data_IF_848478586798
#
_entry.id   IF_848478586798
#
_cell.length_a   1.000
_cell.length_b   1.000
_cell.length_c   1.000
_cell.angle_alpha   90.00
_cell.angle_beta   90.00
_cell.angle_gamma   90.00
#
_symmetry.space_group_name_H-M   'P 1'
#
loop_
_entity.id
_entity.type
_entity.pdbx_description
1 polymer ?
#
# COMPACT_ATOMS: atom_id res chain seq x y z
N UNK A 1 12.51 57.83 25.23
CA UNK A 1 13.52 57.09 26.30
C UNK A 1 12.78 55.65 26.67
N UNK A 2 12.58 54.65 25.40
CA UNK A 2 11.66 53.31 25.32
C UNK A 2 12.00 52.42 24.06
N UNK A 3 13.17 52.46 23.46
CA UNK A 3 13.90 51.77 22.47
C UNK A 3 15.08 51.30 22.71
N UNK A 4 16.11 51.17 23.53
CA UNK A 4 17.03 50.72 23.70
C UNK A 4 17.33 49.71 24.79
N UNK A 5 15.83 49.08 25.10
CA UNK A 5 15.83 47.57 26.26
C UNK A 5 15.17 46.72 25.42
N UNK A 6 14.54 46.60 24.56
CA UNK A 6 14.21 45.37 23.55
C UNK A 6 15.31 45.43 22.46
N UNK A 7 16.53 45.79 22.13
CA UNK A 7 17.35 45.57 21.27
C UNK A 7 18.28 45.13 21.91
N UNK A 8 18.65 45.03 23.48
CA UNK A 8 19.32 44.10 24.52
C UNK A 8 19.09 42.94 24.79
N UNK A 9 17.40 42.38 24.52
CA UNK A 9 17.05 41.31 25.20
C UNK A 9 17.07 40.32 23.60
N UNK A 10 17.44 40.70 22.44
CA UNK A 10 17.53 40.15 21.22
C UNK A 10 18.35 40.10 21.34
N UNK A 11 19.57 40.60 21.55
CA UNK A 11 21.22 40.17 21.76
C UNK A 11 21.48 39.03 22.83
N UNK A 12 21.01 39.46 23.75
CA UNK A 12 21.36 38.20 25.05
C UNK A 12 20.94 36.66 24.75
N UNK A 13 19.68 36.96 23.71
CA UNK A 13 19.32 35.53 23.42
C UNK A 13 20.14 34.92 22.15
N UNK A 14 21.05 35.82 21.57
CA UNK A 14 22.00 35.43 20.57
C UNK A 14 23.10 35.47 21.26
N UNK A 15 23.85 34.94 22.32
CA UNK A 15 25.22 35.10 22.75
C UNK A 15 25.13 33.68 23.98
N UNK A 16 24.02 32.97 23.96
CA UNK A 16 24.31 31.55 24.53
C UNK A 16 23.95 30.29 24.26
N UNK A 17 24.63 30.16 23.17
CA UNK A 17 25.44 28.54 22.40
C UNK A 17 26.62 28.99 22.13
N UNK A 18 27.32 28.54 22.72
CA UNK A 18 28.43 28.35 22.70
C UNK A 18 29.03 27.37 22.42
N UNK A 19 29.49 26.92 21.45
CA UNK A 19 30.80 25.93 20.69
C UNK A 19 30.34 24.05 21.26
N UNK A 20 29.73 23.39 20.16
CA UNK A 20 29.82 21.98 19.72
C UNK A 20 30.65 22.05 18.41
N UNK A 21 31.66 21.12 18.41
CA UNK A 21 32.55 20.80 17.48
C UNK A 21 31.72 20.80 16.25
N UNK A 22 32.13 21.46 14.94
CA UNK A 22 31.98 21.23 13.08
C UNK A 22 32.57 20.08 13.45
N UNK A 23 32.58 18.80 13.78
CA UNK A 23 32.63 17.71 12.83
C UNK A 23 31.50 17.13 11.73
N UNK A 24 32.06 16.16 10.93
CA UNK A 24 31.38 16.36 9.52
C UNK A 24 30.10 15.67 9.65
N UNK A 25 28.65 15.36 9.19
CA UNK A 25 28.12 14.33 8.73
C UNK A 25 28.75 13.70 9.18
N UNK A 26 28.28 12.99 10.13
CA UNK A 26 28.64 11.32 10.56
C UNK A 26 27.40 10.73 9.75
N UNK A 27 27.99 10.57 8.23
CA UNK A 27 27.59 9.34 7.60
C UNK A 27 27.90 8.12 8.56
N UNK A 28 26.55 8.34 9.28
CA UNK A 28 26.03 6.68 10.07
C UNK A 28 26.18 5.29 9.15
N UNK A 29 27.01 5.19 8.66
CA UNK A 29 27.34 3.92 7.55
C UNK A 29 26.19 2.87 8.48
N UNK A 30 25.54 2.67 9.40
CA UNK A 30 24.15 1.46 9.83
C UNK A 30 24.00 0.99 8.23
N UNK A 31 24.75 -0.20 8.21
CA UNK A 31 24.36 -1.30 6.92
C UNK A 31 23.59 -1.27 6.85
N UNK A 32 23.90 -0.66 5.25
CA UNK A 32 22.37 -0.91 4.29
C UNK A 32 21.90 -1.71 4.19
N UNK A 33 20.83 -2.28 5.06
CA UNK A 33 20.10 -3.59 4.39
C UNK A 33 19.73 -3.48 2.61
N UNK A 34 19.93 -4.38 1.98
CA UNK A 34 19.37 -4.18 0.59
C UNK A 34 18.07 -4.11 0.86
N UNK A 35 17.52 -3.24 0.19
CA UNK A 35 15.93 -2.87 -0.09
C UNK A 35 15.63 -4.28 -0.86
N UNK A 36 14.79 -5.29 0.12
CA UNK A 36 14.14 -6.34 -0.06
C UNK A 36 12.94 -6.52 -0.37
N UNK A 37 11.90 -7.08 -1.71
CA UNK A 37 10.88 -6.90 -2.08
C UNK A 37 10.43 -8.57 -1.99
N UNK A 38 9.19 -8.44 -1.84
CA UNK A 38 8.50 -10.14 -1.75
C UNK A 38 8.36 -10.90 -3.24
N UNK A 39 8.26 -11.80 -2.93
CA UNK A 39 8.39 -12.71 -4.67
C UNK A 39 6.89 -12.39 -5.14
N UNK A 40 5.99 -12.01 -4.51
CA UNK A 40 4.69 -11.50 -5.26
C UNK A 40 5.01 -9.67 -5.75
N UNK A 41 6.17 -9.19 -5.29
CA UNK A 41 5.92 -7.75 -5.80
C UNK A 41 6.85 -7.64 -7.06
N UNK A 42 8.27 -8.80 -6.71
CA UNK A 42 8.99 -9.16 -7.89
C UNK A 42 8.23 -9.66 -8.96
N UNK A 43 7.49 -10.89 -8.81
CA UNK A 43 6.45 -10.79 -10.22
C UNK A 43 5.64 -9.75 -10.50
N UNK A 44 4.94 -9.40 -9.64
CA UNK A 44 4.10 -8.50 -10.58
C UNK A 44 5.03 -7.00 -10.90
N UNK A 45 6.30 -6.41 -10.53
CA UNK A 45 7.37 -5.48 -11.69
C UNK A 45 7.39 -6.25 -12.53
N UNK A 46 8.04 -7.35 -12.93
CA UNK A 46 8.82 -8.29 -14.19
C UNK A 46 7.99 -9.11 -14.54
N UNK A 47 7.13 -9.44 -14.63
CA UNK A 47 6.32 -10.21 -14.92
C UNK A 47 6.39 -11.86 -15.07
N UNK A 48 7.37 -11.93 -13.93
CA UNK A 48 8.01 -13.52 -14.49
C UNK A 48 6.98 -14.03 -12.82
N UNK A 49 5.86 -14.87 -13.38
CA UNK A 49 5.75 -15.60 -11.96
C UNK A 49 6.02 -16.12 -10.86
N UNK A 50 5.67 -15.97 -9.83
CA UNK A 50 6.36 -16.79 -8.47
C UNK A 50 7.08 -18.05 -8.66
N UNK A 51 6.43 -18.34 -9.65
CA UNK A 51 7.18 -20.45 -9.30
C UNK A 51 7.59 -20.24 -10.74
N UNK A 52 7.96 -19.61 -11.74
CA UNK A 52 9.05 -19.40 -12.68
C UNK A 52 10.40 -18.79 -11.64
N UNK A 53 10.09 -17.31 -10.91
CA UNK A 53 11.47 -17.02 -10.16
C UNK A 53 11.63 -18.07 -8.99
N UNK A 54 10.90 -18.72 -8.95
CA UNK A 54 11.37 -19.82 -7.25
C UNK A 54 12.09 -20.84 -8.70
N UNK A 55 11.67 -21.51 -9.80
CA UNK A 55 12.01 -22.51 -10.19
C UNK A 55 13.67 -21.74 -11.23
N UNK A 56 13.79 -20.95 -11.37
CA UNK A 56 15.06 -19.91 -11.81
C UNK A 56 15.83 -19.66 -10.23
N UNK A 57 15.60 -19.54 -9.07
CA UNK A 57 16.45 -19.84 -8.02
C UNK A 57 16.99 -20.74 -7.89
N UNK A 58 16.21 -22.32 -7.89
CA UNK A 58 16.17 -23.36 -7.43
C UNK A 58 17.25 -23.99 -8.48
N UNK A 59 17.43 -23.66 -9.89
CA UNK A 59 17.84 -24.74 -10.77
C UNK A 59 19.45 -23.30 -11.41
N UNK A 60 19.53 -22.58 -11.01
CA UNK A 60 20.45 -21.45 -11.89
C UNK A 60 20.88 -20.50 -9.82
N UNK A 61 20.22 -20.63 -9.01
CA UNK A 61 20.56 -19.64 -8.02
C UNK A 61 20.19 -18.54 -8.17
N UNK A 62 19.51 -17.99 -9.22
CA UNK A 62 18.85 -16.38 -9.54
C UNK A 62 17.41 -16.41 -9.86
N UNK A 63 16.74 -15.23 -8.90
CA UNK A 63 17.31 -14.58 -8.18
C UNK A 63 17.79 -14.72 -6.93
N UNK A 64 18.49 -14.06 -6.38
CA UNK A 64 19.22 -14.92 -4.59
C UNK A 64 18.08 -14.10 -3.92
N UNK A 65 17.60 -15.25 -3.26
CA UNK A 65 16.29 -15.31 -2.06
C UNK A 65 17.07 -14.45 -0.67
N UNK A 66 16.64 -13.13 -0.23
CA UNK A 66 16.74 -13.01 1.21
C UNK A 66 15.59 -13.42 2.23
N UNK A 67 16.14 -14.31 3.44
CA UNK A 67 15.18 -14.46 3.92
C UNK A 67 14.94 -13.39 4.95
N UNK A 68 13.58 -13.26 4.74
CA UNK A 68 13.05 -12.33 6.10
C UNK A 68 12.75 -12.52 7.36
N UNK A 69 12.69 -12.70 8.74
CA UNK A 69 12.88 -12.50 9.81
C UNK A 69 11.22 -13.85 10.20
N UNK A 70 10.14 -13.39 9.35
CA UNK A 70 9.24 -14.37 9.47
C UNK A 70 9.11 -15.74 8.24
N UNK A 71 10.54 -15.79 7.68
CA UNK A 71 10.72 -16.60 6.71
C UNK A 71 10.22 -16.72 5.66
N UNK A 72 9.70 -15.72 5.00
CA UNK A 72 9.15 -15.23 3.62
C UNK A 72 10.49 -14.61 2.61
N UNK A 73 10.69 -15.67 1.34
CA UNK A 73 11.42 -15.27 0.13
C UNK A 73 10.86 -13.71 0.10
N UNK A 74 12.31 -13.01 0.18
CA UNK A 74 12.29 -11.77 -0.31
C UNK A 74 13.48 -11.56 -1.33
N UNK A 75 13.48 -10.48 -2.39
CA UNK A 75 14.43 -10.91 -3.52
C UNK A 75 14.60 -8.92 -3.83
N UNK A 76 16.23 -8.75 -3.86
CA UNK A 76 16.79 -7.60 -3.70
C UNK A 76 16.27 -6.68 -4.87
N UNK A 77 15.65 -5.39 -4.23
CA UNK A 77 14.75 -4.42 -5.53
C UNK A 77 15.88 -4.42 -6.70
N UNK A 78 16.85 -4.20 -6.33
CA UNK A 78 18.34 -4.16 -7.78
C UNK A 78 17.89 -5.37 -9.09
N UNK A 79 17.79 -6.20 -8.26
CA UNK A 79 17.51 -7.71 -9.48
C UNK A 79 16.28 -7.39 -10.42
N UNK A 80 15.72 -6.54 -10.38
CA UNK A 80 14.41 -6.29 -10.96
C UNK A 80 14.71 -6.24 -12.42
N UNK A 81 15.93 -5.59 -12.78
CA UNK A 81 16.23 -5.33 -14.23
C UNK A 81 16.84 -6.40 -14.87
N UNK A 82 17.72 -6.99 -13.98
CA UNK A 82 18.60 -8.72 -14.79
C UNK A 82 17.26 -9.82 -14.92
N UNK A 83 16.36 -9.25 -13.93
CA UNK A 83 14.92 -10.62 -14.37
C UNK A 83 14.19 -10.45 -15.65
N UNK A 84 13.59 -8.86 -15.96
CA UNK A 84 13.37 -8.14 -17.00
C UNK A 84 14.13 -8.53 -18.35
N UNK A 85 15.59 -7.99 -17.98
CA UNK A 85 16.60 -8.61 -19.56
C UNK A 85 16.08 -10.42 -19.52
N UNK A 86 16.31 -11.24 -18.49
CA UNK A 86 16.38 -12.47 -18.94
C UNK A 86 14.78 -12.99 -19.22
N UNK A 87 13.94 -12.95 -18.59
CA UNK A 87 12.60 -12.66 -18.81
C UNK A 87 12.68 -12.45 -20.72
N UNK A 88 12.79 -11.44 -21.00
CA UNK A 88 12.89 -11.23 -22.48
C UNK A 88 13.87 -11.76 -23.85
N UNK A 89 14.95 -12.27 -22.74
CA UNK A 89 15.77 -12.83 -23.97
C UNK A 89 15.33 -14.34 -23.70
N UNK A 90 14.57 -14.73 -22.70
CA UNK A 90 14.01 -16.13 -22.92
C UNK A 90 12.85 -16.19 -23.61
N UNK A 91 12.02 -15.31 -23.38
CA UNK A 91 10.86 -15.03 -24.58
C UNK A 91 10.95 -14.88 -26.14
N UNK A 92 12.50 -14.95 -26.61
CA UNK A 92 12.89 -14.66 -27.74
C UNK A 92 13.78 -15.84 -28.33
N UNK A 93 13.50 -17.24 -27.63
CA UNK A 93 14.19 -17.72 -27.50
C UNK A 93 15.74 -18.44 -26.86
N UNK A 94 16.37 -17.69 -26.56
CA UNK A 94 17.67 -17.89 -25.89
C UNK A 94 17.30 -19.25 -24.36
N UNK A 95 18.05 -19.99 -24.27
CA UNK A 95 18.03 -20.57 -23.02
C UNK A 95 18.47 -20.00 -22.03
N UNK A 96 17.45 -20.27 -20.86
CA UNK A 96 17.65 -20.05 -19.46
C UNK A 96 18.53 -19.83 -19.04
N UNK A 97 19.82 -20.88 -18.91
CA UNK A 97 20.84 -21.08 -18.35
C UNK A 97 21.98 -19.85 -18.82
N UNK A 98 21.90 -19.70 -20.16
CA UNK A 98 22.41 -19.03 -20.87
C UNK A 98 22.30 -17.54 -20.67
N UNK A 99 20.80 -17.13 -20.30
CA UNK A 99 20.14 -15.84 -20.44
C UNK A 99 20.49 -15.16 -18.91
N UNK A 100 20.62 -16.34 -18.07
CA UNK A 100 20.80 -16.01 -16.31
C UNK A 100 22.77 -15.69 -16.58
N UNK A 101 23.19 -16.37 -17.44
CA UNK A 101 24.90 -16.33 -17.36
C UNK A 101 25.30 -14.83 -17.97
N UNK A 102 24.73 -14.43 -18.95
CA UNK A 102 24.39 -13.24 -19.65
C UNK A 102 24.18 -12.27 -18.81
N UNK A 103 23.24 -12.12 -17.72
CA UNK A 103 22.70 -10.96 -17.15
C UNK A 103 23.61 -11.07 -15.66
N UNK A 104 23.98 -11.82 -15.64
CA UNK A 104 25.05 -12.14 -14.28
C UNK A 104 26.77 -11.79 -14.67
N UNK A 105 26.93 -11.82 -16.30
CA UNK A 105 28.39 -11.65 -16.48
C UNK A 105 28.09 -10.48 -17.14
N UNK A 106 27.40 -9.74 -17.14
CA UNK A 106 26.81 -8.14 -17.12
C UNK A 106 27.18 -7.55 -16.15
N UNK A 107 28.65 -7.30 -15.39
CA UNK A 107 28.60 -6.32 -14.68
C UNK A 107 28.91 -5.10 -15.30
N UNK A 108 28.28 -4.06 -15.31
CA UNK A 108 28.03 -3.15 -16.08
C UNK A 108 29.08 -2.85 -17.46
N UNK A 109 29.11 -3.83 -18.36
CA UNK A 109 29.43 -3.79 -19.56
C UNK A 109 28.92 -4.35 -20.68
N UNK A 110 27.60 -3.42 -21.31
CA UNK A 110 26.95 -4.10 -22.58
C UNK A 110 25.79 -3.96 -22.60
N UNK A 111 24.31 -3.27 -21.81
CA UNK A 111 23.45 -2.53 -22.33
C UNK A 111 23.36 -1.77 -23.55
N UNK A 112 23.20 -2.87 -24.70
CA UNK A 112 22.97 -1.99 -25.88
C UNK A 112 21.88 -0.91 -25.75
N UNK A 113 21.96 0.21 -25.75
CA UNK A 113 21.12 1.56 -25.79
C UNK A 113 20.08 1.40 -24.96
N UNK A 114 19.16 2.54 -24.18
CA UNK A 114 18.16 2.63 -23.92
C UNK A 114 16.49 2.25 -24.91
N UNK A 115 17.29 2.07 -26.22
CA UNK A 115 16.15 1.57 -26.90
C UNK A 115 15.88 0.31 -26.85
N UNK A 116 16.73 -0.63 -25.85
CA UNK A 116 16.34 -1.74 -25.84
C UNK A 116 15.87 -2.00 -24.71
N UNK A 117 16.63 -1.51 -23.29
CA UNK A 117 15.81 -1.27 -22.29
C UNK A 117 14.31 -0.79 -21.93
N UNK A 118 14.15 0.11 -22.74
CA UNK A 118 12.70 1.07 -22.78
C UNK A 118 11.60 -0.50 -23.29
N UNK A 119 11.81 -1.06 -24.67
CA UNK A 119 11.64 -2.25 -25.15
C UNK A 119 11.19 -3.09 -23.94
N UNK A 120 12.16 -3.33 -23.22
CA UNK A 120 12.09 -4.34 -21.86
C UNK A 120 11.29 -3.90 -20.81
N UNK A 121 11.19 -2.67 -20.66
CA UNK A 121 10.40 -2.11 -19.67
C UNK A 121 8.78 -1.80 -19.41
N UNK A 122 8.57 -2.11 -21.17
CA UNK A 122 6.98 -1.73 -21.91
C UNK A 122 6.52 -3.06 -21.56
N UNK A 123 7.20 -4.11 -21.21
CA UNK A 123 6.57 -5.17 -21.04
C UNK A 123 6.39 -5.38 -19.45
N UNK A 124 7.33 -4.65 -18.60
CA UNK A 124 7.11 -4.51 -16.85
C UNK A 124 5.38 -3.76 -16.98
N UNK A 125 4.65 -4.87 -16.31
CA UNK A 125 3.41 -4.48 -15.51
C UNK A 125 3.14 -3.79 -14.53
N UNK A 126 4.00 -2.77 -14.88
CA UNK A 126 3.74 -1.63 -13.26
C UNK A 126 4.24 -0.52 -14.41
N UNK A 127 3.99 0.97 -13.91
CA UNK A 127 4.12 2.04 -14.66
C UNK A 127 5.64 2.16 -14.48
N UNK A 128 5.94 3.08 -15.30
CA UNK A 128 7.65 3.23 -15.47
C UNK A 128 7.83 4.77 -16.45
N UNK A 129 8.54 5.42 -16.24
CA UNK A 129 9.06 6.83 -16.80
C UNK A 129 10.48 6.57 -16.67
N UNK A 130 11.05 7.31 -17.70
CA UNK A 130 12.60 7.78 -17.65
C UNK A 130 12.62 9.34 -17.67
N UNK A 131 13.81 9.70 -17.03
CA UNK A 131 13.08 11.29 -16.99
C UNK A 131 15.16 11.85 -17.26
N UNK A 132 15.26 13.10 -17.96
CA UNK A 132 16.50 13.75 -18.50
C UNK A 132 16.02 14.78 -17.95
N UNK A 133 17.50 15.66 -17.37
CA UNK A 133 17.70 16.55 -16.12
C UNK A 133 18.86 16.56 -15.69
N UNK A 134 19.41 17.57 -14.83
CA UNK A 134 18.70 17.63 -13.01
C UNK A 134 17.16 18.67 -13.48
N UNK A 135 17.54 20.04 -14.38
CA UNK A 135 16.61 20.63 -14.46
C UNK A 135 16.27 21.57 -16.13
N UNK A 136 15.06 21.14 -16.48
CA UNK A 136 14.28 20.66 -16.59
C UNK A 136 14.16 19.29 -16.06
N UNK A 137 12.92 18.30 -15.40
CA UNK A 137 12.95 16.61 -15.00
C UNK A 137 12.30 16.46 -15.97
N UNK A 138 12.63 17.00 -17.41
CA UNK A 138 11.57 15.83 -18.54
C UNK A 138 11.22 14.73 -18.94
N UNK A 139 10.42 14.22 -19.41
CA UNK A 139 10.15 12.92 -19.25
C UNK A 139 10.20 12.54 -20.66
N UNK A 140 11.24 11.89 -20.53
CA UNK A 140 12.25 11.49 -22.11
C UNK A 140 11.10 10.10 -22.15
N UNK A 141 11.14 9.33 -21.75
CA UNK A 141 10.00 7.72 -21.93
C UNK A 141 8.90 7.86 -20.88
N UNK A 142 8.14 6.62 -21.03
CA UNK A 142 7.06 6.79 -20.28
C UNK A 142 6.89 4.90 -21.05
N UNK A 143 6.30 3.74 -19.95
CA UNK A 143 5.71 3.07 -20.89
C UNK A 143 4.25 2.79 -20.86
N UNK A 144 3.76 1.17 -21.87
CA UNK A 144 1.98 1.75 -21.74
C UNK A 144 1.39 2.15 -20.97
N UNK A 145 1.74 1.82 -19.21
CA UNK A 145 0.61 1.56 -18.48
C UNK A 145 0.82 3.08 -17.68
N UNK A 146 2.25 3.93 -18.12
CA UNK A 146 2.06 5.07 -18.17
C UNK A 146 1.20 5.95 -18.87
N UNK A 147 1.36 5.48 -20.26
CA UNK A 147 0.89 6.47 -21.45
C UNK A 147 -0.78 6.38 -20.97
N UNK A 148 -0.91 4.81 -20.90
CA UNK A 148 -2.74 4.82 -20.83
C UNK A 148 -3.56 5.69 -19.65
N UNK A 149 -2.67 5.85 -18.83
CA UNK A 149 -3.34 6.85 -17.49
C UNK A 149 -3.35 8.74 -17.87
N UNK A 150 -4.57 9.15 -18.02
CA UNK A 150 -4.62 10.40 -18.62
C UNK A 150 -4.06 11.63 -17.47
N UNK A 151 -3.92 11.36 -16.29
CA UNK A 151 -3.39 11.91 -15.40
C UNK A 151 -2.01 11.92 -15.03
N UNK A 152 -1.50 10.58 -15.98
CA UNK A 152 0.38 10.93 -16.37
C UNK A 152 0.88 11.99 -17.10
N UNK A 153 2.08 12.56 -16.95
CA UNK A 153 3.20 13.04 -17.51
C UNK A 153 3.01 12.57 -18.69
N UNK A 154 3.21 13.07 -20.05
CA UNK A 154 3.74 12.94 -21.17
C UNK A 154 5.38 12.89 -21.61
N UNK A 155 5.25 12.62 -22.41
CA UNK A 155 6.86 12.31 -23.30
C UNK A 155 7.02 13.56 -23.79
N UNK A 156 8.14 14.14 -22.85
CA UNK A 156 8.41 15.97 -22.94
C UNK A 156 7.76 16.81 -22.22
N UNK A 157 6.75 16.44 -21.09
CA UNK A 157 6.74 17.05 -20.36
C UNK A 157 7.81 17.42 -19.07
N UNK A 158 7.60 18.65 -18.35
CA UNK A 158 8.83 18.52 -17.15
C UNK A 158 7.57 17.74 -16.40
N UNK A 159 8.56 17.31 -16.05
CA UNK A 159 7.92 15.94 -14.23
C UNK A 159 7.16 16.83 -13.04
N UNK A 160 8.05 18.35 -12.95
CA UNK A 160 7.50 18.78 -11.58
C UNK A 160 6.71 20.03 -12.23
N UNK A 161 6.62 20.56 -13.36
CA UNK A 161 5.68 21.34 -13.85
C UNK A 161 4.14 20.62 -14.04
N UNK A 162 4.24 19.68 -14.16
CA UNK A 162 3.02 18.21 -14.45
C UNK A 162 3.00 17.92 -13.16
N UNK A 163 3.35 17.60 -11.99
CA UNK A 163 3.40 17.06 -10.57
C UNK A 163 4.12 18.02 -9.69
N UNK A 164 3.81 19.62 -9.49
CA UNK A 164 4.42 19.98 -8.44
C UNK A 164 4.85 19.50 -7.16
N UNK A 165 3.83 19.06 -6.61
CA UNK A 165 3.85 18.03 -5.14
C UNK A 165 4.42 16.78 -5.60
N UNK A 166 5.24 16.14 -6.09
CA UNK A 166 6.06 15.18 -6.48
C UNK A 166 6.69 14.54 -5.11
N UNK A 167 7.29 15.57 -4.23
CA UNK A 167 7.99 15.29 -3.12
C UNK A 167 9.70 15.52 -3.23
N UNK A 168 9.69 16.87 -2.18
CA UNK A 168 11.37 17.05 -2.76
C UNK A 168 12.14 16.09 -2.57
N UNK A 169 12.40 15.02 -1.18
CA UNK A 169 13.03 13.92 -1.20
C UNK A 169 13.33 12.72 -2.55
N UNK A 170 11.79 12.90 -2.95
CA UNK A 170 11.99 12.05 -3.93
C UNK A 170 13.39 13.06 -5.26
N UNK A 171 13.00 14.14 -5.26
CA UNK A 171 13.45 15.02 -6.74
C UNK A 171 14.72 15.43 -5.91
N UNK A 172 15.06 15.28 -4.68
CA UNK A 172 16.55 15.63 -4.48
C UNK A 172 17.46 14.14 -4.88
N UNK A 173 17.03 12.87 -4.18
CA UNK A 173 17.67 11.57 -5.04
C UNK A 173 17.68 11.40 -6.25
N UNK A 174 16.58 12.30 -7.11
CA UNK A 174 16.80 11.83 -8.76
C UNK A 174 17.89 12.54 -9.24
N UNK A 175 17.96 13.91 -9.18
CA UNK A 175 18.94 14.87 -9.21
C UNK A 175 20.30 14.46 -9.10
N UNK A 176 20.43 13.67 -7.86
CA UNK A 176 21.81 12.92 -6.82
C UNK A 176 22.11 11.72 -8.13
N UNK A 177 20.79 10.55 -8.19
CA UNK A 177 21.40 10.05 -9.53
C UNK A 177 21.81 10.38 -10.69
N UNK A 178 21.33 11.63 -11.45
CA UNK A 178 21.73 12.23 -12.31
C UNK A 178 22.59 12.83 -12.53
N UNK A 179 23.57 13.38 -11.25
CA UNK A 179 24.92 13.62 -11.42
C UNK A 179 26.22 12.42 -11.22
N UNK A 180 25.23 11.73 -10.32
CA UNK A 180 26.02 10.33 -9.93
C UNK A 180 26.80 10.35 -8.43
N UNK A 181 26.29 11.37 -7.85
CA UNK A 181 26.61 11.75 -6.18
C UNK A 181 25.68 10.59 -5.27
N UNK A 182 25.58 9.51 -5.78
CA UNK A 182 25.01 8.58 -5.10
C UNK A 182 25.21 6.90 -6.00
N UNK A 183 25.05 5.71 -5.29
CA UNK A 183 24.76 4.84 -6.16
C UNK A 183 24.49 4.81 -7.03
N UNK A 184 24.30 3.42 -8.37
CA UNK A 184 23.59 3.34 -9.28
C UNK A 184 21.68 3.13 -9.15
N UNK A 185 21.55 3.24 -8.21
CA UNK A 185 19.82 2.82 -7.88
C UNK A 185 19.67 3.49 -6.41
N UNK A 186 18.62 3.84 -6.39
CA UNK A 186 17.75 4.51 -4.96
C UNK A 186 15.92 4.05 -5.23
N UNK A 187 15.80 3.92 -3.71
CA UNK A 187 14.12 4.15 -4.34
C UNK A 187 13.75 5.37 -3.35
N UNK A 188 12.68 5.78 -3.79
CA UNK A 188 11.95 7.29 -4.35
C UNK A 188 10.81 7.35 -3.48
N UNK A 189 10.48 7.52 -2.23
CA UNK A 189 8.82 7.88 -2.55
C UNK A 189 7.97 9.38 -2.91
N UNK A 190 7.35 9.22 -3.55
CA UNK A 190 6.87 10.55 -3.83
C UNK A 190 5.31 10.55 -4.59
N UNK A 191 4.76 11.25 -4.98
CA UNK A 191 3.07 11.35 -5.21
C UNK A 191 3.34 10.64 -6.78
N UNK A 192 1.80 9.79 -6.61
CA UNK A 192 1.46 8.91 -7.83
C UNK A 192 1.29 9.48 -8.99
N UNK A 193 1.74 9.37 -9.98
CA UNK A 193 1.48 10.27 -11.31
C UNK A 193 0.79 9.43 -12.13
N UNK A 194 0.35 8.33 -12.57
CA UNK A 194 -0.74 7.68 -12.78
C UNK A 194 -2.27 7.72 -12.09
N UNK A 195 -2.49 8.92 -11.09
CA UNK A 195 -3.72 8.56 -10.55
C UNK A 195 -4.37 10.00 -9.89
N UNK A 196 -5.25 10.30 -10.31
CA UNK A 196 -5.72 11.73 -10.16
C UNK A 196 -5.73 11.74 -8.63
N UNK A 197 -5.66 10.97 -7.49
CA UNK A 197 -5.56 11.02 -6.28
C UNK A 197 -3.82 11.00 -5.30
N UNK A 198 -3.73 12.07 -4.72
CA UNK A 198 -2.47 12.04 -4.23
C UNK A 198 -2.29 10.95 -3.48
N UNK A 199 -1.88 10.04 -3.78
CA UNK A 199 -1.68 8.85 -2.87
C UNK A 199 0.11 8.64 -3.21
N UNK A 200 0.78 7.84 -1.76
CA UNK A 200 2.10 7.71 -1.75
C UNK A 200 2.47 6.64 -2.61
N UNK A 201 3.97 6.73 -3.65
CA UNK A 201 4.25 5.63 -3.85
C UNK A 201 5.50 5.40 -3.64
N UNK A 202 6.20 4.00 -4.10
CA UNK A 202 7.30 3.93 -3.93
C UNK A 202 7.84 3.92 -5.50
N UNK A 203 8.92 4.47 -5.99
CA UNK A 203 9.82 3.77 -7.51
C UNK A 203 11.08 3.76 -6.79
N UNK A 204 11.53 2.04 -7.76
CA UNK A 204 12.60 1.73 -8.00
C UNK A 204 13.80 3.26 -8.80
N UNK A 205 14.42 3.85 -8.94
CA UNK A 205 14.96 5.09 -9.48
C UNK A 205 16.77 4.10 -10.09
N UNK A 206 16.70 4.31 -10.74
CA UNK A 206 18.01 3.96 -10.95
C UNK A 206 18.48 4.96 -12.67
N UNK A 207 19.90 5.36 -11.95
CA UNK A 207 21.07 6.02 -13.42
C UNK A 207 21.09 5.01 -14.31
N UNK A 208 20.90 5.54 -15.78
CA UNK A 208 21.18 4.66 -17.11
C UNK A 208 22.97 5.22 -17.19
N UNK A 209 23.49 3.80 -17.49
CA UNK A 209 24.99 4.09 -17.73
C UNK A 209 25.27 4.92 -19.19
N UNK A 210 26.32 6.18 -18.90
CA UNK A 210 26.80 6.65 -20.18
C UNK A 210 26.81 5.96 -21.77
N UNK A 211 26.94 4.76 -21.55
CA UNK A 211 27.09 4.26 -22.50
C UNK A 211 25.91 3.56 -23.39
N UNK A 212 24.85 4.00 -22.26
CA UNK A 212 23.53 3.46 -22.94
C UNK A 212 22.71 4.83 -23.41
N UNK A 213 22.89 5.78 -23.50
CA UNK A 213 22.80 7.26 -23.55
C UNK A 213 23.45 8.55 -23.57
N UNK A 214 23.85 8.89 -24.80
CA UNK A 214 24.22 10.42 -24.65
C UNK A 214 24.02 11.29 -23.68
N UNK A 215 22.49 11.37 -23.21
CA UNK A 215 22.08 11.70 -21.82
C UNK A 215 22.05 10.95 -20.41
N UNK A 216 22.15 11.61 -19.41
CA UNK A 216 21.86 11.23 -17.79
C UNK A 216 20.58 10.94 -18.08
N UNK A 217 20.35 9.64 -17.89
CA UNK A 217 18.32 9.09 -17.23
C UNK A 217 18.49 8.58 -16.64
N UNK A 218 17.87 9.03 -16.22
CA UNK A 218 17.18 8.26 -14.94
C UNK A 218 15.83 7.74 -15.20
N UNK A 219 15.59 6.26 -14.36
CA UNK A 219 14.27 5.27 -15.20
C UNK A 219 13.92 5.20 -13.21
N UNK A 220 12.00 5.58 -13.38
CA UNK A 220 11.51 5.22 -12.40
C UNK A 220 10.41 4.36 -12.82
N UNK A 221 10.61 2.92 -12.48
CA UNK A 221 9.66 1.98 -12.13
C UNK A 221 9.28 2.49 -11.05
N UNK A 222 7.39 2.31 -10.61
CA UNK A 222 6.63 2.57 -9.63
C UNK A 222 6.47 0.70 -9.10
N UNK A 223 7.14 0.63 -7.74
CA UNK A 223 7.39 -0.52 -7.14
C UNK A 223 6.07 -0.93 -7.14
N UNK A 224 4.77 -1.88 -7.25
CA UNK A 224 3.62 -2.34 -6.12
C UNK A 224 3.87 -1.79 -4.73
N UNK A 225 3.07 -1.29 -4.35
CA UNK A 225 2.47 -0.61 -2.97
C UNK A 225 3.41 -1.84 -2.26
N UNK A 226 4.52 -2.18 -1.48
CA UNK A 226 4.93 -2.74 -0.97
C UNK A 226 4.18 -2.46 0.30
N UNK A 227 3.74 -3.62 1.07
CA UNK A 227 3.82 -3.86 2.36
C UNK A 227 5.08 -3.48 3.31
N UNK A 228 5.93 -2.20 2.42
CA UNK A 228 7.35 -2.16 3.57
C UNK A 228 7.29 -0.93 4.37
N UNK A 229 7.78 -1.38 5.48
CA UNK A 229 7.90 -0.89 6.94
C UNK A 229 6.06 -0.75 7.01
N UNK A 230 5.09 -1.11 7.30
CA UNK A 230 3.87 -0.68 7.75
C UNK A 230 4.40 -0.49 9.31
N UNK A 231 5.04 0.91 9.61
CA UNK A 231 4.57 1.52 11.09
C UNK A 231 2.97 1.25 11.02
N UNK A 232 2.69 0.26 11.72
CA UNK A 232 1.14 0.12 11.30
C UNK A 232 0.07 1.39 11.17
N UNK A 233 0.29 2.68 11.62
CA UNK A 233 -0.33 4.06 11.21
C UNK A 233 -0.20 4.05 9.84
N UNK A 234 0.53 3.88 8.97
CA UNK A 234 0.40 4.48 7.23
C UNK A 234 -0.97 3.28 6.81
N UNK A 235 -0.71 2.15 6.81
CA UNK A 235 -2.08 0.94 6.50
C UNK A 235 -3.08 1.32 7.36
N UNK A 236 -2.48 1.41 8.45
CA UNK A 236 -3.98 2.60 9.43
C UNK A 236 -4.90 3.47 8.52
N UNK A 237 -3.94 4.84 7.76
CA UNK A 237 -4.65 5.83 7.58
C UNK A 237 -5.75 5.90 6.73
N UNK A 238 -6.01 5.28 5.60
CA UNK A 238 -7.22 4.58 5.21
C UNK A 238 -8.34 4.54 5.98
N UNK A 239 -8.07 3.07 7.10
CA UNK A 239 -8.87 2.97 8.15
C UNK A 239 -9.07 3.83 9.18
N UNK A 240 -7.97 4.54 9.79
CA UNK A 240 -8.42 5.78 10.77
C UNK A 240 -9.20 7.13 9.64
N UNK A 241 -8.95 7.51 8.96
CA UNK A 241 -10.00 8.42 8.25
C UNK A 241 -11.35 8.00 8.19
N UNK A 242 -11.48 6.32 7.74
CA UNK A 242 -12.78 5.91 7.63
C UNK A 242 -13.47 5.99 8.82
N UNK A 243 -13.10 5.90 9.85
CA UNK A 243 -13.45 5.23 11.21
C UNK A 243 -13.70 6.76 12.17
N UNK A 244 -12.90 7.56 11.82
CA UNK A 244 -12.99 8.70 11.95
C UNK A 244 -14.30 9.84 11.92
N UNK A 245 -14.43 9.46 9.93
CA UNK A 245 -16.14 9.60 9.90
C UNK A 245 -16.88 9.13 10.25
N UNK A 246 -16.98 7.32 10.17
CA UNK A 246 -17.89 7.04 10.94
C UNK A 246 -18.57 7.20 12.07
N UNK A 247 -16.96 7.50 12.78
CA UNK A 247 -17.46 8.15 14.38
C UNK A 247 -18.19 9.47 14.70
N UNK A 248 -18.13 10.16 13.74
CA UNK A 248 -18.33 11.37 13.56
C UNK A 248 -19.96 11.53 13.35
N UNK A 249 -20.32 10.59 12.65
CA UNK A 249 -21.55 10.08 12.81
C UNK A 249 -22.54 9.50 13.73
N UNK A 250 -22.13 8.56 14.35
CA UNK A 250 -22.42 8.33 15.98
C UNK A 250 -22.75 9.04 16.61
N UNK A 251 -21.54 10.41 16.72
CA UNK A 251 -21.58 10.65 17.56
C UNK A 251 -22.68 12.14 17.66
N UNK A 252 -23.32 12.55 16.59
CA UNK A 252 -24.30 13.40 15.96
C UNK A 252 -25.53 12.46 15.75
N UNK A 253 -25.56 11.46 15.30
CA UNK A 253 -27.09 10.68 14.94
C UNK A 253 -27.51 9.95 16.32
N UNK A 254 -28.73 9.53 16.23
CA UNK A 254 -28.96 8.51 16.87
C UNK A 254 -30.01 7.86 16.01
N UNK A 255 -29.76 6.62 16.91
CA UNK A 255 -31.14 5.68 16.40
C UNK A 255 -30.25 4.16 15.58
N UNK A 256 -31.04 3.11 15.09
CA UNK A 256 -30.64 2.19 14.09
C UNK A 256 -30.06 2.80 13.09
N UNK A 257 -30.74 3.84 12.04
CA UNK A 257 -30.26 4.26 11.35
C UNK A 257 -28.42 5.15 11.30
N UNK A 258 -28.27 5.81 12.48
CA UNK A 258 -26.86 6.32 12.62
C UNK A 258 -25.77 5.11 12.08
N UNK A 259 -26.14 3.61 12.67
CA UNK A 259 -25.19 2.41 12.57
C UNK A 259 -25.13 2.36 10.65
N UNK A 260 -26.31 2.33 10.36
CA UNK A 260 -26.32 2.37 8.97
C UNK A 260 -25.23 3.39 7.91
N UNK A 261 -25.63 4.56 8.45
CA UNK A 261 -25.01 5.70 7.92
C UNK A 261 -23.16 5.55 8.33
N UNK A 262 -23.19 5.35 9.39
CA UNK A 262 -21.90 5.33 9.87
C UNK A 262 -20.63 3.73 9.25
N UNK A 263 -21.63 3.16 8.64
CA UNK A 263 -20.84 1.87 7.97
C UNK A 263 -21.34 2.06 6.36
N UNK A 264 -22.28 3.27 6.30
CA UNK A 264 -21.93 3.68 4.70
C UNK A 264 -20.55 4.30 4.68
N UNK A 265 -19.86 5.24 5.47
CA UNK A 265 -18.75 5.99 5.38
C UNK A 265 -18.09 5.17 5.56
N UNK A 266 -17.67 4.56 6.16
CA UNK A 266 -16.46 2.94 6.10
C UNK A 266 -16.75 2.50 4.82
N UNK A 267 -17.93 1.99 4.08
CA UNK A 267 -17.71 1.76 2.92
C UNK A 267 -17.22 2.29 2.07
N UNK A 268 -17.74 3.59 1.93
CA UNK A 268 -17.33 4.77 0.55
C UNK A 268 -15.97 5.35 0.99
N UNK A 269 -15.17 5.01 2.12
CA UNK A 269 -14.01 5.67 2.20
C UNK A 269 -12.94 4.50 2.55
N UNK A 270 -13.14 3.18 2.57
CA UNK A 270 -12.22 2.11 2.69
C UNK A 270 -12.39 1.81 0.79
N UNK A 271 -13.18 1.73 0.26
CA UNK A 271 -13.10 1.23 -1.19
C UNK A 271 -13.81 0.54 -1.05
N UNK A 272 -14.67 -0.74 0.11
CA UNK A 272 -15.50 -1.81 -0.23
C UNK A 272 -16.52 -1.29 -1.41
N UNK A 273 -16.86 -2.51 -1.75
CA UNK A 273 -17.85 -3.10 -2.40
C UNK A 273 -19.10 -2.94 -2.15
N UNK A 274 -19.35 -3.35 -0.80
CA UNK A 274 -20.86 -2.89 -0.17
C UNK A 274 -20.29 -3.61 1.53
N UNK A 275 -21.09 -3.54 2.22
CA UNK A 275 -20.99 -3.84 3.68
C UNK A 275 -22.46 -4.08 4.39
N UNK A 276 -22.69 -5.10 5.51
CA UNK A 276 -23.68 -5.26 6.02
C UNK A 276 -23.70 -5.04 7.67
N UNK A 277 -24.07 -4.92 8.66
CA UNK A 277 -24.48 -5.29 10.26
C UNK A 277 -25.34 -6.50 9.94
N UNK A 278 -24.75 -7.31 10.83
CA UNK A 278 -25.72 -8.26 11.18
C UNK A 278 -25.82 -8.54 12.76
N UNK A 279 -27.18 -8.64 13.38
CA UNK A 279 -26.45 -9.33 14.75
C UNK A 279 -27.25 -10.72 15.52
N UNK A 280 -26.76 -11.00 16.64
CA UNK A 280 -26.96 -11.94 17.03
C UNK A 280 -28.04 -12.30 17.62
N UNK A 281 -28.96 -13.19 17.14
CA UNK A 281 -30.36 -13.42 18.36
C UNK A 281 -29.84 -15.16 18.76
N UNK A 282 -29.33 -16.14 18.22
CA UNK A 282 -28.65 -17.00 19.47
C UNK A 282 -27.11 -17.38 18.64
N UNK A 283 -26.49 -18.44 19.28
CA UNK A 283 -25.56 -19.32 18.66
C UNK A 283 -25.25 -19.65 17.85
N UNK A 284 -26.17 -20.01 16.69
CA UNK A 284 -26.24 -20.24 15.38
C UNK A 284 -26.83 -19.54 14.15
N UNK A 285 -27.35 -18.47 14.81
CA UNK A 285 -28.20 -17.28 14.29
C UNK A 285 -27.84 -15.63 13.73
N UNK A 286 -27.27 -15.68 13.09
CA UNK A 286 -27.03 -13.38 12.74
C UNK A 286 -28.21 -13.62 11.51
N UNK A 287 -28.76 -12.37 12.29
CA UNK A 287 -30.24 -11.29 11.65
C UNK A 287 -29.04 -9.94 10.76
N UNK A 288 -28.75 -10.47 9.48
CA UNK A 288 -28.19 -9.43 8.85
C UNK A 288 -29.40 -8.05 8.34
N UNK A 289 -28.98 -7.11 8.48
CA UNK A 289 -29.65 -5.70 7.88
C UNK A 289 -29.26 -6.00 6.22
N UNK A 290 -30.49 -5.25 5.14
CA UNK A 290 -29.68 -4.83 4.02
C UNK A 290 -28.27 -4.48 4.34
N UNK A 291 -27.50 -4.15 2.75
CA UNK A 291 -26.21 -4.10 3.28
C UNK A 291 -26.42 -2.63 2.49
N UNK A 292 -25.23 -1.59 2.81
CA UNK A 292 -25.01 -0.34 2.23
C UNK A 292 -25.86 -0.05 0.76
N UNK A 293 -25.13 -0.76 0.15
CA UNK A 293 -25.43 -0.61 -1.60
C UNK A 293 -26.59 -1.25 -2.20
N UNK A 294 -27.44 -2.40 -1.30
CA UNK A 294 -28.37 -2.90 -1.56
C UNK A 294 -27.88 -4.67 -2.12
N UNK A 295 -26.55 -4.64 -2.25
CA UNK A 295 -26.30 -5.96 -2.75
C UNK A 295 -26.52 -6.87 -2.23
N UNK A 296 -26.93 -7.16 -0.48
CA UNK A 296 -27.22 -7.82 -0.13
C UNK A 296 -28.76 -8.12 0.70
N UNK A 297 -29.83 -7.97 0.68
CA UNK A 297 -30.78 -8.01 1.17
C UNK A 297 -30.54 -8.08 2.74
N UNK A 298 -31.45 -7.77 3.90
CA UNK A 298 -31.94 -8.14 4.58
C UNK A 298 -32.47 -9.60 5.00
N UNK A 299 -31.73 -10.54 5.87
CA UNK A 299 -32.07 -12.12 5.90
C UNK A 299 -31.79 -12.62 7.49
N UNK A 300 -31.71 -13.77 7.38
CA UNK A 300 -31.25 -14.25 8.60
C UNK A 300 -29.96 -15.12 8.00
N UNK A 301 -29.19 -15.27 8.81
CA UNK A 301 -27.62 -15.79 8.45
C UNK A 301 -27.83 -17.22 9.19
N UNK A 302 -27.96 -18.52 8.65
CA UNK A 302 -27.39 -19.81 9.92
C UNK A 302 -25.85 -19.99 9.81
N UNK A 303 -25.50 -19.67 11.08
CA UNK A 303 -24.03 -20.03 11.04
C UNK A 303 -23.48 -21.61 11.51
N UNK A 304 -24.10 -22.12 11.60
CA UNK A 304 -24.48 -23.82 11.74
C UNK A 304 -22.90 -24.31 10.21
N UNK A 305 -23.17 -24.03 9.47
CA UNK A 305 -22.13 -24.23 7.95
C UNK A 305 -21.11 -23.36 7.95
N UNK A 306 -20.86 -22.53 8.72
CA UNK A 306 -19.66 -21.44 8.56
C UNK A 306 -18.64 -21.49 10.04
N UNK A 307 -18.18 -22.23 9.85
CA UNK A 307 -17.04 -22.83 11.11
C UNK A 307 -16.23 -21.35 11.15
N UNK A 308 -15.79 -20.53 10.04
CA UNK A 308 -15.04 -19.23 10.57
C UNK A 308 -15.72 -18.44 11.13
N UNK A 309 -17.55 -18.04 11.08
CA UNK A 309 -18.16 -17.02 11.50
C UNK A 309 -18.25 -17.35 13.28
N UNK A 310 -18.80 -18.84 13.18
CA UNK A 310 -18.78 -19.74 14.38
C UNK A 310 -17.83 -19.81 15.41
N UNK A 311 -16.26 -19.93 15.31
CA UNK A 311 -15.13 -19.36 15.82
C UNK A 311 -14.87 -18.11 16.08
N UNK A 312 -15.09 -16.91 15.26
CA UNK A 312 -15.58 -15.31 15.44
C UNK A 312 -16.63 -15.19 16.45
N UNK A 313 -17.78 -15.64 16.56
CA UNK A 313 -18.63 -15.64 17.39
C UNK A 313 -18.06 -15.79 18.76
N UNK A 314 -17.49 -17.37 18.98
CA UNK A 314 -16.96 -17.29 20.18
C UNK A 314 -15.75 -16.81 21.04
N UNK A 315 -14.60 -16.66 19.96
CA UNK A 315 -13.51 -16.09 20.15
C UNK A 315 -13.44 -14.78 19.24
N UNK A 316 -13.76 -13.46 19.64
CA UNK A 316 -13.74 -12.19 18.68
C UNK A 316 -12.62 -11.73 18.20
N UNK A 317 -11.97 -12.16 16.90
CA UNK A 317 -11.20 -11.41 16.62
C UNK A 317 -11.53 -11.30 15.14
N UNK A 318 -11.01 -10.09 14.58
CA UNK A 318 -10.84 -9.00 13.13
C UNK A 318 -10.15 -10.17 12.28
N UNK A 319 -11.41 -10.84 11.36
CA UNK A 319 -10.56 -11.74 10.51
C UNK A 319 -10.96 -11.86 9.08
N UNK A 320 -10.72 -12.42 7.91
CA UNK A 320 -10.76 -12.34 6.70
C UNK A 320 -11.67 -13.55 6.52
N UNK A 321 -12.81 -13.73 6.38
CA UNK A 321 -13.49 -14.99 5.54
C UNK A 321 -13.21 -15.62 4.97
N UNK A 322 -13.38 -17.22 5.23
CA UNK A 322 -13.04 -18.57 4.04
C UNK A 322 -13.47 -18.21 3.26
N UNK A 323 -12.85 -18.49 1.92
CA UNK A 323 -13.66 -19.03 0.21
C UNK A 323 -14.74 -19.82 0.46
N UNK A 324 -15.02 -20.59 1.70
CA UNK A 324 -16.21 -21.84 1.66
C UNK A 324 -17.41 -20.59 2.42
N UNK A 325 -17.16 -19.80 3.24
CA UNK A 325 -17.71 -18.79 4.35
C UNK A 325 -18.50 -18.05 2.98
N UNK A 326 -17.69 -17.35 2.33
CA UNK A 326 -18.01 -16.41 1.08
C UNK A 326 -19.11 -17.23 0.30
N UNK A 327 -18.94 -18.32 -0.14
CA UNK A 327 -20.15 -19.20 -1.00
C UNK A 327 -20.95 -19.09 -0.21
N UNK A 328 -21.35 -19.73 1.21
CA UNK A 328 -22.83 -19.95 2.04
C UNK A 328 -23.51 -18.25 2.04
N UNK A 329 -22.10 -17.46 2.37
CA UNK A 329 -23.24 -15.93 2.01
C UNK A 329 -23.49 -15.36 0.78
N UNK A 330 -23.52 -16.60 0.05
CA UNK A 330 -23.67 -15.80 -1.51
C UNK A 330 -22.87 -14.61 -2.31
N UNK A 331 -21.67 -14.82 -2.02
CA UNK A 331 -20.94 -13.72 -2.04
C UNK A 331 -20.11 -13.29 -3.93
N UNK A 332 -20.59 -12.42 -4.56
CA UNK A 332 -19.61 -12.52 -5.63
C UNK A 332 -18.08 -13.59 -5.66
N UNK A 333 -18.31 -13.93 -6.83
CA UNK A 333 -16.70 -14.46 -7.35
C UNK A 333 -15.80 -13.58 -6.93
N UNK A 334 -14.64 -14.16 -6.31
CA UNK A 334 -13.24 -13.48 -6.23
C UNK A 334 -13.43 -12.25 -5.42
N UNK A 335 -14.67 -11.97 -4.69
CA UNK A 335 -15.05 -11.12 -3.32
C UNK A 335 -14.14 -11.69 -2.34
N UNK A 336 -13.92 -11.06 -1.45
CA UNK A 336 -13.19 -11.10 -0.15
C UNK A 336 -13.50 -10.10 0.95
N UNK A 337 -14.05 -10.98 2.06
CA UNK A 337 -14.80 -10.16 2.94
C UNK A 337 -13.99 -10.33 4.33
N UNK A 338 -13.87 -9.12 5.27
CA UNK A 338 -13.73 -9.10 6.59
C UNK A 338 -14.59 -8.96 7.41
N UNK A 339 -14.54 -9.41 8.10
CA UNK A 339 -15.41 -9.20 9.23
C UNK A 339 -15.01 -8.99 10.33
N UNK A 340 -15.51 -7.95 10.99
CA UNK A 340 -15.47 -7.15 12.87
C UNK A 340 -16.40 -7.62 13.54
N UNK A 341 -16.03 -8.16 14.15
CA UNK A 341 -17.24 -8.64 16.11
C UNK A 341 -17.71 -7.38 16.36
N UNK A 342 -18.92 -7.37 16.72
CA UNK A 342 -19.15 -6.13 18.03
C UNK A 342 -19.94 -7.04 18.93
N UNK A 343 -18.27 -6.55 20.16
CA UNK A 343 -18.39 -7.46 21.59
C UNK A 343 -19.12 -6.13 22.24
N UNK A 344 -19.66 -6.29 23.83
CA UNK A 344 -20.36 -5.61 24.29
C UNK A 344 -20.65 -6.35 25.44
N UNK A 345 -19.85 -6.24 26.38
CA UNK A 345 -20.57 -6.58 28.19
C UNK A 345 -20.00 -8.13 27.78
N UNK A 346 -18.53 -7.93 27.47
CA UNK A 346 -18.16 -9.42 27.46
C UNK A 346 -18.98 -10.58 26.24
N UNK A 347 -19.79 -10.09 25.14
CA UNK A 347 -20.35 -11.27 24.41
C UNK A 347 -20.36 -10.80 22.56
N UNK A 348 -20.35 -11.13 22.32
CA UNK A 348 -20.67 -10.92 20.92
C UNK A 348 -21.94 -10.84 20.61
N UNK A 349 -22.25 -9.18 19.85
CA UNK A 349 -23.48 -9.03 19.57
C UNK A 349 -23.98 -9.17 17.98
N UNK A 350 -22.95 -9.69 17.56
CA UNK A 350 -23.40 -9.57 16.26
C UNK A 350 -22.01 -9.22 15.27
N UNK A 351 -21.63 -8.81 14.11
CA UNK A 351 -20.60 -8.95 13.15
C UNK A 351 -20.82 -7.23 12.59
N UNK A 352 -19.89 -6.99 12.12
CA UNK A 352 -19.97 -6.18 10.55
C UNK A 352 -19.19 -6.74 9.52
N UNK A 353 -19.76 -6.80 8.24
CA UNK A 353 -18.88 -8.00 7.10
C UNK A 353 -19.19 -6.42 6.17
N UNK A 354 -17.89 -6.60 5.81
CA UNK A 354 -17.00 -5.35 4.41
C UNK A 354 -16.61 -6.44 3.72
N UNK A 355 -17.34 -5.95 1.85
CA UNK A 355 -16.62 -6.51 0.92
C UNK A 355 -15.48 -6.07 0.09
N UNK A 356 -15.13 -6.86 -0.67
CA UNK A 356 -13.63 -6.19 -1.31
C UNK A 356 -13.81 -6.80 -2.58
N UNK A 357 -13.17 -5.78 -3.61
CA UNK A 357 -13.06 -6.89 -4.67
C UNK A 357 -11.45 -7.59 -4.93
N UNK A 358 -10.38 -7.45 -3.71
CA UNK A 358 -9.40 -7.71 -3.32
C UNK A 358 -8.39 -7.50 -1.78
N UNK A 359 -8.13 -8.88 -1.42
CA UNK A 359 -7.53 -8.72 0.34
C UNK A 359 -6.98 -7.10 0.39
N UNK A 360 -6.91 -6.13 1.27
CA UNK A 360 -6.66 -5.35 2.15
C UNK A 360 -5.49 -6.00 2.60
N UNK A 361 -4.58 -4.81 2.72
CA UNK A 361 -3.90 -5.57 4.14
C UNK A 361 -4.28 -5.16 5.44
N UNK A 362 -4.00 -5.98 6.31
CA UNK A 362 -5.30 -5.95 7.96
C UNK A 362 -4.39 -5.94 8.60
N UNK A 363 -2.92 -4.88 8.78
CA UNK A 363 -2.10 -4.79 10.20
C UNK A 363 -2.80 -4.84 11.24
N UNK A 364 -2.03 -4.98 12.86
CA UNK A 364 -2.27 -4.70 14.10
C UNK A 364 -2.95 -3.60 14.31
N UNK A 365 -2.91 -2.50 13.70
CA UNK A 365 -3.57 -0.95 14.09
C UNK A 365 -4.69 -0.91 13.37
N UNK A 366 -5.09 -1.43 12.50
CA UNK A 366 -6.33 -1.39 11.45
C UNK A 366 -7.14 -2.27 12.23
N UNK A 367 -6.51 -3.24 12.97
CA UNK A 367 -7.59 -4.48 13.66
C UNK A 367 -8.09 -3.70 14.82
N UNK A 368 -7.27 -3.12 15.51
CA UNK A 368 -7.45 -2.61 16.97
C UNK A 368 -8.39 -1.10 16.53
N UNK A 369 -8.12 -0.63 16.07
CA UNK A 369 -8.85 0.67 15.18
C UNK A 369 -10.48 -0.01 14.71
N UNK A 370 -10.66 -1.09 14.04
CA UNK A 370 -11.72 -1.88 13.33
C UNK A 370 -12.71 -2.23 15.25
N UNK A 371 -11.85 -2.76 15.77
CA UNK A 371 -12.26 -3.57 17.01
C UNK A 371 -12.99 -1.98 17.85
N UNK A 372 -11.86 -0.84 17.89
CA UNK A 372 -12.77 -0.06 18.74
C UNK A 372 -13.71 0.66 17.91
N UNK A 373 -14.02 0.50 16.49
CA UNK A 373 -15.33 1.23 16.22
C UNK A 373 -16.14 0.34 16.21
N UNK A 374 -16.33 -0.81 16.36
CA UNK A 374 -17.17 -2.04 16.51
C UNK A 374 -17.74 -1.98 17.83
N UNK A 375 -16.80 -1.97 18.84
CA UNK A 375 -17.18 -1.51 20.19
C UNK A 375 -17.91 -0.17 20.30
N UNK A 376 -17.94 0.82 19.58
CA UNK A 376 -18.99 1.90 18.82
C UNK A 376 -20.04 1.54 19.05
N UNK A 377 -20.18 1.03 17.97
CA UNK A 377 -21.60 0.63 17.13
C UNK A 377 -22.20 -0.43 18.13
N UNK A 378 -21.34 -1.70 18.63
CA UNK A 378 -21.83 -2.26 19.73
C UNK A 378 -22.46 -1.48 20.81
N UNK A 379 -22.11 -0.43 21.28
CA UNK A 379 -22.80 0.28 22.50
C UNK A 379 -23.90 1.17 22.09
N UNK A 380 -24.22 1.49 20.99
CA UNK A 380 -25.05 2.07 20.13
C UNK A 380 -26.41 1.54 20.18
N UNK A 381 -26.09 0.04 19.59
CA UNK A 381 -26.90 -0.91 19.17
C UNK A 381 -27.46 -1.61 20.86
N UNK A 382 -26.86 -1.49 21.57
CA UNK A 382 -27.49 -1.91 23.05
C UNK A 382 -28.24 -0.74 23.56
N UNK A 383 -27.83 0.31 23.77
CA UNK A 383 -28.47 1.64 23.49
C UNK A 383 -29.84 1.35 23.54
N UNK A 384 -29.90 1.36 22.04
CA UNK A 384 -31.32 1.21 21.18
C UNK A 384 -32.36 -0.18 21.87
N UNK A 385 -31.55 -0.96 21.94
CA UNK A 385 -32.04 -2.34 22.54
C UNK A 385 -32.58 -1.66 23.67
N UNK A 386 -32.09 -1.08 25.13
CA UNK A 386 -32.31 -0.95 26.00
C UNK A 386 -33.71 0.09 26.25
N UNK A 387 -33.58 0.78 25.11
CA UNK A 387 -34.28 2.23 25.02
C UNK A 387 -35.92 1.70 24.49
N UNK A 388 -36.03 0.31 23.70
CA UNK A 388 -36.76 0.09 23.35
C UNK A 388 -37.84 -1.27 24.26
N UNK A 389 -36.89 -1.78 25.09
CA UNK A 389 -37.01 -2.51 26.26
C UNK A 389 -37.69 -2.29 27.39
N UNK A 390 -37.41 -0.88 27.54
CA UNK A 390 -37.82 0.23 28.79
C UNK A 390 -39.29 0.74 28.23
N UNK A 391 -39.44 1.29 27.10
CA UNK A 391 -40.68 1.40 26.47
C UNK A 391 -41.96 0.06 26.39
N UNK A 392 -41.82 -0.92 25.72
CA UNK A 392 -42.13 -2.21 25.98
C UNK A 392 -42.75 -2.70 27.19
N UNK A 393 -41.70 -2.09 28.27
CA UNK A 393 -42.33 -2.10 29.63
C UNK A 393 -43.17 -1.32 30.54
N UNK A 394 -43.06 -0.24 29.94
CA UNK A 394 -44.16 0.77 30.25
C UNK A 394 -45.61 1.33 29.77
N UNK A 395 -45.43 0.23 28.45
CA UNK A 395 -47.18 0.29 27.92
C UNK A 395 -47.43 -0.84 27.72
#
# INVERSE_FOLDING_TARGET
MLQTAELDAARSAMRSFKTAPTSPATVSSELEEPLTISAMEMARITGVGRERLRTWERRHGFPLPVRAPNGMRRYRAEDVRAVVSIARQVDRGVALGAAIQQALQEPERGAVGFQSLGTALDYAHAPAIALQGPTPMTVAWANALTIASPEAPTVGDDLLERLPDFGPAAISAIQRLMSGDIDDSAVVTHLDWTSAFPTERQSLAWRLPAEASDQALVVLVQLPQSASHDTGVSAATPWAAAIGAARSVLEHERGVASVQHALAALVRRTGAIDGFVATSSNASELRAASSVRGCWPARAIDTSEMPDVRALLAEPSVEWLSPDTLRELSAPPRSQAVVVPLVGGGVTLGVITLFYATEMHLCEVSRELLQTFAATVAASLQRERHAALAARSQG
#
